data_IF_294958787144
#
_entry.id   IF_294958787144
#
_cell.length_a   1.000
_cell.length_b   1.000
_cell.length_c   1.000
_cell.angle_alpha   90.00
_cell.angle_beta   90.00
_cell.angle_gamma   90.00
#
_symmetry.space_group_name_H-M   'P 1'
#
loop_
_entity.id
_entity.type
_entity.pdbx_description
1 polymer ?
#
# COMPACT_ATOMS: atom_id res chain seq x y z
N UNK A 1 -8.30 6.61 -24.07
CA UNK A 1 -7.01 6.54 -22.83
C UNK A 1 -6.81 5.11 -22.58
N UNK A 2 -5.83 4.99 -23.00
CA UNK A 2 -4.91 3.36 -22.64
C UNK A 2 -4.61 3.99 -21.01
N UNK A 3 -4.71 2.81 -20.07
CA UNK A 3 -4.56 3.12 -18.71
C UNK A 3 -3.61 1.79 -18.65
N UNK A 4 -3.10 0.84 -19.50
CA UNK A 4 -2.06 -0.15 -19.51
C UNK A 4 -0.74 0.37 -19.02
N UNK A 5 0.17 0.33 -18.06
CA UNK A 5 1.34 0.35 -17.73
C UNK A 5 2.49 0.11 -19.12
N UNK A 6 3.12 1.28 -19.59
CA UNK A 6 3.89 1.06 -20.72
C UNK A 6 5.36 0.20 -20.78
N UNK A 7 5.34 -0.43 -19.84
CA UNK A 7 6.62 -1.51 -18.93
C UNK A 7 6.05 -2.37 -17.87
N UNK A 8 6.36 -3.53 -18.17
CA UNK A 8 6.13 -4.37 -17.35
C UNK A 8 7.49 -4.98 -16.54
N UNK A 9 7.52 -5.20 -15.66
CA UNK A 9 8.53 -5.75 -14.74
C UNK A 9 8.89 -7.51 -15.66
N UNK A 10 10.26 -7.48 -15.67
CA UNK A 10 10.93 -8.58 -16.29
C UNK A 10 10.48 -10.05 -15.41
N UNK A 11 10.30 -10.15 -14.00
CA UNK A 11 9.78 -11.19 -13.51
C UNK A 11 8.25 -11.73 -13.54
N UNK A 12 7.68 -10.89 -14.22
CA UNK A 12 6.24 -10.92 -14.03
C UNK A 12 5.82 -12.26 -14.69
N UNK A 13 6.39 -12.32 -15.84
CA UNK A 13 5.62 -13.73 -16.54
C UNK A 13 5.60 -14.61 -15.74
N UNK A 14 7.07 -14.73 -15.69
CA UNK A 14 7.14 -15.62 -14.41
C UNK A 14 6.60 -16.28 -12.93
N UNK A 15 6.49 -14.99 -12.33
CA UNK A 15 5.13 -14.68 -11.61
C UNK A 15 4.07 -15.01 -11.80
N UNK A 16 3.28 -14.91 -12.92
CA UNK A 16 1.92 -15.50 -13.17
C UNK A 16 2.35 -16.50 -13.58
N UNK A 17 3.26 -17.47 -14.29
CA UNK A 17 3.22 -19.00 -14.31
C UNK A 17 2.85 -19.37 -13.21
N UNK A 18 3.80 -18.73 -12.01
CA UNK A 18 3.69 -19.80 -11.09
C UNK A 18 2.31 -19.64 -9.98
N UNK A 19 1.83 -18.33 -10.13
CA UNK A 19 0.35 -17.96 -10.11
C UNK A 19 -0.35 -18.95 -10.04
N UNK A 20 -0.08 -19.52 -11.59
CA UNK A 20 -1.48 -20.25 -12.34
C UNK A 20 -1.22 -21.87 -11.42
N UNK A 21 0.06 -21.99 -11.26
CA UNK A 21 -0.24 -23.69 -11.00
C UNK A 21 -0.19 -24.14 -9.68
N UNK A 22 0.32 -23.27 -9.12
CA UNK A 22 0.15 -22.58 -7.74
C UNK A 22 -1.64 -22.72 -7.54
N UNK A 23 -2.54 -22.10 -8.22
CA UNK A 23 -4.02 -21.85 -8.28
C UNK A 23 -4.19 -20.82 -6.82
N UNK A 24 -2.90 -19.95 -7.27
CA UNK A 24 -3.20 -18.52 -6.74
C UNK A 24 -4.30 -17.44 -7.55
N UNK A 25 -4.94 -16.71 -6.92
CA UNK A 25 -5.95 -15.88 -7.58
C UNK A 25 -6.06 -14.47 -7.31
N UNK A 26 -4.68 -14.11 -6.18
CA UNK A 26 -5.35 -13.18 -5.57
C UNK A 26 -4.00 -12.27 -5.87
N UNK A 27 -3.63 -12.04 -6.88
CA UNK A 27 -2.74 -11.71 -7.72
C UNK A 27 -2.69 -9.98 -7.62
N UNK A 28 -1.48 -9.27 -7.94
CA UNK A 28 -1.98 -7.79 -7.60
C UNK A 28 -2.26 -7.35 -9.62
N UNK A 29 -2.80 -6.36 -9.53
CA UNK A 29 -3.60 -6.35 -10.97
C UNK A 29 -2.30 -5.01 -11.83
N UNK A 30 -2.48 -4.76 -13.06
CA UNK A 30 -1.49 -4.65 -13.59
C UNK A 30 -1.48 -3.23 -13.27
N UNK A 31 -2.73 -2.64 -13.45
CA UNK A 31 -3.02 -1.10 -13.16
C UNK A 31 -2.72 -0.59 -11.65
N UNK A 32 -2.77 -1.34 -11.03
CA UNK A 32 -2.20 -1.38 -9.68
C UNK A 32 -0.71 -1.44 -9.48
N UNK A 33 -0.29 -2.32 -9.97
CA UNK A 33 1.01 -2.26 -10.37
C UNK A 33 1.53 -1.33 -10.92
N UNK A 34 0.99 -1.03 -12.12
CA UNK A 34 2.22 0.51 -12.78
C UNK A 34 1.94 1.83 -12.00
N UNK A 35 1.09 2.10 -10.58
CA UNK A 35 1.23 2.97 -10.01
C UNK A 35 2.04 2.56 -8.49
N UNK A 36 1.99 1.49 -8.61
CA UNK A 36 3.24 1.26 -7.07
C UNK A 36 4.60 1.10 -8.16
N UNK A 37 4.64 1.19 -9.30
CA UNK A 37 5.98 1.37 -9.95
C UNK A 37 6.62 3.00 -9.89
N UNK A 38 5.21 3.50 -10.21
CA UNK A 38 5.01 5.21 -10.47
C UNK A 38 5.41 5.82 -8.88
N UNK A 39 5.02 5.48 -7.80
CA UNK A 39 5.07 5.56 -6.70
C UNK A 39 6.41 5.45 -6.04
N UNK A 40 7.05 4.15 -6.69
CA UNK A 40 8.56 3.64 -5.64
C UNK A 40 9.46 4.33 -6.16
N UNK A 41 9.16 4.63 -8.07
CA UNK A 41 10.01 5.42 -8.53
C UNK A 41 10.40 6.71 -8.22
N UNK A 42 8.68 7.69 -7.30
CA UNK A 42 9.03 9.36 -6.79
C UNK A 42 9.62 9.35 -5.73
N UNK A 43 10.16 7.98 -4.91
CA UNK A 43 10.74 8.05 -3.57
C UNK A 43 12.28 7.71 -3.67
N UNK A 44 13.34 8.33 -4.38
CA UNK A 44 14.73 7.54 -4.86
C UNK A 44 15.30 7.23 -3.30
N UNK A 45 15.93 6.05 -3.14
CA UNK A 45 16.39 6.20 -1.64
C UNK A 45 15.14 5.27 -0.68
N UNK A 46 14.20 5.46 -0.95
CA UNK A 46 12.92 5.42 -0.01
C UNK A 46 12.85 4.26 0.52
N UNK A 47 12.69 3.59 1.73
CA UNK A 47 12.31 2.80 2.15
C UNK A 47 10.67 2.33 2.05
N UNK A 48 10.30 1.09 1.90
CA UNK A 48 9.52 0.68 0.98
C UNK A 48 8.98 -0.47 2.23
N UNK A 49 7.03 -0.53 2.44
CA UNK A 49 6.64 -1.89 2.80
C UNK A 49 5.59 -2.21 2.28
N UNK A 50 5.64 -3.48 1.89
CA UNK A 50 4.50 -4.46 1.38
C UNK A 50 3.85 -5.38 2.37
N UNK A 51 2.29 -4.96 2.47
CA UNK A 51 1.66 -5.98 3.47
C UNK A 51 1.08 -6.86 2.37
N UNK A 52 1.07 -8.08 2.36
CA UNK A 52 1.09 -9.58 1.57
C UNK A 52 1.31 -9.05 0.20
N UNK A 53 2.56 -10.54 0.32
CA UNK A 53 3.79 -10.41 -0.94
C UNK A 53 2.84 -10.92 -1.80
N UNK A 54 1.70 -12.54 -1.38
CA UNK A 54 1.40 -13.39 -2.57
C UNK A 54 2.64 -13.66 -3.22
N UNK A 55 2.23 -14.47 -4.60
CA UNK A 55 3.30 -15.46 -5.21
C UNK A 55 4.47 -13.81 -5.95
N UNK A 56 4.59 -12.61 -5.51
CA UNK A 56 5.10 -11.79 -5.77
C UNK A 56 5.02 -10.21 -6.94
N UNK A 57 3.82 -10.35 -7.33
CA UNK A 57 3.69 -9.51 -8.53
C UNK A 57 3.64 -7.87 -7.97
N UNK A 58 3.19 -7.81 -6.61
CA UNK A 58 3.40 -6.31 -6.42
C UNK A 58 4.56 -6.16 -5.73
N UNK A 59 5.03 -6.88 -5.71
CA UNK A 59 6.97 -7.15 -4.79
C UNK A 59 7.38 -7.11 -6.33
N UNK A 60 7.14 -7.20 -7.75
CA UNK A 60 7.63 -6.94 -8.58
C UNK A 60 7.60 -5.52 -9.33
N UNK A 61 6.54 -5.11 -9.54
CA UNK A 61 6.26 -3.88 -9.61
C UNK A 61 6.71 -2.56 -8.94
N UNK A 62 6.97 -2.43 -7.82
CA UNK A 62 7.58 -1.88 -6.42
C UNK A 62 9.45 -1.83 -7.23
N UNK A 63 9.77 -2.92 -7.11
CA UNK A 63 11.62 -3.33 -7.51
C UNK A 63 11.56 -2.91 -9.04
N UNK A 64 10.34 -2.58 -10.10
CA UNK A 64 10.88 -1.97 -10.88
C UNK A 64 10.97 -0.33 -11.14
N UNK A 65 9.97 -0.20 -10.26
CA UNK A 65 10.33 1.43 -10.07
C UNK A 65 11.55 2.04 -9.04
N UNK A 66 11.83 1.22 -7.97
CA UNK A 66 12.77 1.44 -7.18
C UNK A 66 14.33 1.43 -7.53
N UNK A 67 15.00 2.53 -7.17
CA UNK A 67 16.39 2.78 -7.82
C UNK A 67 17.21 1.90 -6.57
N UNK A 68 18.72 1.89 -7.02
CA UNK A 68 19.27 0.95 -6.15
C UNK A 68 19.62 0.77 -4.12
N UNK A 69 19.83 2.27 -4.20
CA UNK A 69 19.47 2.87 -3.02
C UNK A 69 18.29 2.29 -1.77
N UNK A 70 17.12 2.04 -2.39
CA UNK A 70 16.07 1.90 -2.27
C UNK A 70 15.62 0.26 -1.50
N UNK A 71 14.90 0.71 -0.40
CA UNK A 71 14.77 -1.03 0.36
C UNK A 71 13.42 -1.21 0.31
N UNK A 72 12.99 -1.94 0.05
CA UNK A 72 11.70 -2.67 0.66
C UNK A 72 11.39 -4.32 1.40
N UNK A 73 10.52 -3.94 2.45
CA UNK A 73 10.30 -5.15 2.82
C UNK A 73 8.73 -5.58 2.64
N UNK A 74 8.82 -6.72 2.47
CA UNK A 74 7.70 -7.26 1.92
C UNK A 74 7.16 -9.31 3.27
N UNK A 75 6.01 -8.33 3.48
CA UNK A 75 5.29 -9.16 5.03
C UNK A 75 4.31 -10.55 3.99
N UNK A 76 4.62 -11.52 4.08
CA UNK A 76 3.67 -13.06 4.45
C UNK A 76 3.32 -13.65 4.93
N UNK A 77 2.17 -14.16 5.27
CA UNK A 77 1.65 -14.87 6.29
C UNK A 77 2.05 -16.46 5.57
N UNK A 78 1.58 -17.09 4.43
CA UNK A 78 2.06 -18.15 4.04
C UNK A 78 3.43 -18.51 3.38
N UNK A 79 4.44 -19.16 4.54
CA UNK A 79 5.32 -19.34 3.43
C UNK A 79 5.41 -20.31 1.97
N UNK A 80 5.08 -20.70 2.07
CA UNK A 80 4.99 -20.96 0.54
C UNK A 80 4.49 -20.68 -0.52
N UNK A 81 3.30 -19.92 -0.23
CA UNK A 81 3.13 -18.66 -1.46
C UNK A 81 3.98 -17.73 -1.30
N UNK A 82 4.84 -17.04 -0.74
CA UNK A 82 5.89 -16.19 -0.83
C UNK A 82 7.02 -17.32 -0.97
N UNK A 83 7.07 -18.53 -0.94
CA UNK A 83 8.39 -19.25 -1.08
C UNK A 83 8.56 -19.00 -3.15
N UNK A 84 7.17 -18.26 -3.33
CA UNK A 84 7.46 -18.70 -4.88
C UNK A 84 8.20 -17.26 -5.22
N UNK A 85 7.24 -16.04 -5.00
CA UNK A 85 8.23 -14.63 -4.94
C UNK A 85 9.62 -14.79 -5.23
N UNK A 86 10.15 -15.79 -3.70
CA UNK A 86 11.29 -15.53 -3.20
C UNK A 86 12.26 -15.98 -4.28
N UNK A 87 11.87 -17.21 -5.25
CA UNK A 87 12.62 -18.23 -6.45
C UNK A 87 12.20 -16.98 -7.28
N UNK A 88 11.56 -16.40 -7.81
CA UNK A 88 12.14 -15.30 -8.88
C UNK A 88 12.58 -14.00 -8.42
N UNK A 89 12.74 -12.97 -7.14
CA UNK A 89 12.81 -11.99 -6.83
C UNK A 89 13.94 -11.64 -5.77
N UNK A 90 14.24 -13.01 -5.03
CA UNK A 90 15.41 -13.12 -3.92
C UNK A 90 16.67 -12.93 -4.38
N UNK A 91 17.23 -12.60 -5.54
CA UNK A 91 18.17 -12.35 -6.07
C UNK A 91 18.86 -10.88 -5.73
N UNK A 92 17.65 -9.88 -5.93
CA UNK A 92 17.29 -8.56 -5.38
C UNK A 92 17.93 -8.58 -4.60
N UNK A 93 19.27 -7.41 -3.93
CA UNK A 93 19.79 -7.09 -2.41
C UNK A 93 18.78 -5.84 -2.10
N UNK A 94 17.69 -5.60 -2.95
CA UNK A 94 16.88 -4.34 -2.36
C UNK A 94 15.58 -4.90 -1.33
N UNK A 95 15.60 -6.45 -1.85
CA UNK A 95 14.24 -6.95 -0.62
C UNK A 95 14.42 -8.10 0.18
N UNK A 96 13.85 -7.42 1.61
CA UNK A 96 13.63 -8.36 2.16
C UNK A 96 12.14 -9.15 2.98
N UNK A 97 12.73 -10.37 2.48
CA UNK A 97 11.14 -10.96 2.62
C UNK A 97 10.61 -11.74 3.87
N UNK A 98 9.53 -11.37 5.01
CA UNK A 98 9.38 -11.92 5.91
C UNK A 98 7.98 -12.73 6.01
N UNK A 99 8.30 -14.05 6.28
CA UNK A 99 7.30 -15.00 6.51
C UNK A 99 6.88 -14.73 7.95
N UNK A 100 5.94 -13.85 7.88
CA UNK A 100 5.09 -13.89 9.49
C UNK A 100 3.47 -13.03 9.20
N UNK A 101 2.75 -13.05 10.14
CA UNK A 101 1.50 -13.02 10.38
C UNK A 101 1.65 -11.09 10.47
N UNK A 102 1.11 -10.32 9.48
CA UNK A 102 1.01 -9.36 9.43
C UNK A 102 0.98 -8.23 10.17
N UNK A 103 0.06 -8.79 11.47
CA UNK A 103 -0.25 -7.68 12.51
C UNK A 103 0.77 -7.99 13.58
N UNK A 104 1.13 -9.63 14.37
CA UNK A 104 2.13 -9.47 14.73
C UNK A 104 3.57 -8.97 14.28
N UNK A 105 4.00 -8.99 13.23
CA UNK A 105 5.03 -8.10 12.63
C UNK A 105 4.71 -6.89 12.38
N UNK A 106 3.37 -5.82 12.53
CA UNK A 106 3.54 -4.57 12.59
C UNK A 106 3.56 -4.10 13.77
N UNK A 107 3.29 -4.76 15.20
CA UNK A 107 3.01 -4.69 16.03
C UNK A 107 4.78 -4.60 17.15
N UNK A 108 5.58 -5.98 16.53
CA UNK A 108 6.92 -5.77 16.69
C UNK A 108 7.77 -5.19 16.41
N UNK A 109 7.85 -4.75 14.92
CA UNK A 109 8.55 -3.74 13.94
C UNK A 109 8.79 -2.24 14.85
N UNK A 110 10.30 -1.87 14.90
CA UNK A 110 10.77 -0.94 16.11
C UNK A 110 11.70 -0.34 15.04
N UNK A 111 11.98 -0.45 13.88
CA UNK A 111 13.02 0.12 13.24
C UNK A 111 12.51 1.96 12.29
N UNK A 112 12.74 2.06 11.06
CA UNK A 112 12.18 3.59 10.68
C UNK A 112 11.28 3.27 9.90
N UNK A 113 10.73 4.52 9.96
CA UNK A 113 9.30 4.49 9.23
C UNK A 113 9.52 4.14 7.60
N UNK A 114 8.67 4.11 7.22
CA UNK A 114 8.50 3.88 5.70
C UNK A 114 7.68 5.30 4.78
N UNK A 115 8.59 5.38 3.38
CA UNK A 115 8.26 6.90 2.68
C UNK A 115 6.67 6.12 1.79
N UNK A 116 6.98 4.72 1.67
CA UNK A 116 5.66 3.98 0.87
C UNK A 116 4.74 2.69 1.28
N UNK A 117 3.96 2.67 1.56
CA UNK A 117 3.37 1.89 2.63
C UNK A 117 2.12 0.92 1.49
N UNK A 118 2.18 0.05 1.44
CA UNK A 118 1.30 -1.02 0.52
C UNK A 118 0.36 -1.99 1.32
N UNK A 119 -0.72 -1.86 1.42
CA UNK A 119 -1.64 -2.52 1.95
C UNK A 119 -2.60 -3.55 1.02
N UNK A 120 -2.31 -4.82 0.92
CA UNK A 120 -3.29 -5.88 -0.10
C UNK A 120 -3.05 -6.95 0.72
N UNK A 121 -3.56 -6.71 2.18
CA UNK A 121 -4.30 -7.63 3.47
C UNK A 121 -5.15 -7.26 4.14
N UNK A 122 -5.32 -7.91 5.09
CA UNK A 122 -6.01 -7.91 6.09
C UNK A 122 -5.44 -6.99 7.53
N UNK A 123 -4.41 -7.25 7.82
CA UNK A 123 -3.20 -6.30 8.74
C UNK A 123 -3.09 -4.96 7.72
N UNK A 124 -3.11 -3.81 8.52
CA UNK A 124 -3.03 -2.79 7.93
C UNK A 124 -3.96 -2.24 7.20
N UNK A 125 -5.16 -2.96 6.91
CA UNK A 125 -5.79 -2.50 6.09
C UNK A 125 -7.13 -2.43 7.35
N UNK A 126 -7.83 -3.39 7.56
CA UNK A 126 -8.86 -3.97 8.75
C UNK A 126 -8.48 -4.21 9.86
N UNK A 127 -7.44 -4.59 9.85
CA UNK A 127 -7.05 -5.10 11.19
C UNK A 127 -5.66 -4.03 11.49
N UNK A 128 -5.36 -3.68 12.70
CA UNK A 128 -3.92 -2.94 12.94
C UNK A 128 -3.42 -1.55 11.70
N UNK A 129 -4.84 -0.81 11.10
CA UNK A 129 -4.56 -0.39 10.78
C UNK A 129 -3.52 1.74 11.47
N UNK A 130 -4.27 1.29 12.56
CA UNK A 130 -2.89 2.79 13.51
C UNK A 130 -1.98 2.30 13.61
N UNK A 131 -1.26 1.06 13.53
CA UNK A 131 0.05 -0.03 13.92
C UNK A 131 0.59 0.96 12.22
N UNK A 132 0.24 0.54 11.67
CA UNK A 132 0.44 0.97 10.52
C UNK A 132 0.75 2.06 9.13
N UNK A 133 -0.05 3.28 9.90
CA UNK A 133 -0.33 4.20 9.56
C UNK A 133 0.98 4.90 10.30
N UNK A 134 1.12 4.84 11.62
CA UNK A 134 2.17 4.95 12.33
C UNK A 134 3.64 4.45 11.79
N UNK A 135 4.01 3.67 10.85
CA UNK A 135 4.55 3.57 10.26
C UNK A 135 5.13 4.20 9.11
N UNK A 136 3.77 5.41 8.52
CA UNK A 136 4.31 6.30 7.23
C UNK A 136 5.36 7.30 7.23
N UNK A 137 6.53 7.53 7.39
CA UNK A 137 7.41 8.72 7.05
C UNK A 137 6.18 9.56 7.07
N UNK A 138 6.72 11.30 7.45
CA UNK A 138 6.10 12.20 7.60
C UNK A 138 6.35 12.71 5.80
N UNK A 139 5.28 12.87 5.22
CA UNK A 139 5.27 13.23 3.65
C UNK A 139 5.08 11.44 2.87
N UNK A 140 5.44 10.55 3.94
CA UNK A 140 5.05 9.05 3.22
C UNK A 140 3.83 8.77 2.78
N UNK A 141 3.49 7.83 1.60
CA UNK A 141 2.73 7.29 1.15
C UNK A 141 2.01 6.39 1.50
N UNK A 142 0.29 5.94 2.15
CA UNK A 142 -0.03 4.71 1.93
C UNK A 142 -1.06 4.29 0.91
N UNK A 143 -0.99 3.09 0.58
CA UNK A 143 -1.97 2.88 -0.48
C UNK A 143 -2.05 1.48 -0.35
N UNK A 144 -3.69 1.18 -0.34
CA UNK A 144 -4.71 0.60 0.20
C UNK A 144 -5.15 -0.42 -1.41
N UNK A 145 -5.36 -1.60 -1.69
CA UNK A 145 -6.21 -1.81 -2.63
C UNK A 145 -7.35 -2.74 -2.37
N UNK A 146 -8.08 -3.09 -2.56
CA UNK A 146 -9.35 -4.43 -2.56
C UNK A 146 -10.46 -3.30 -2.01
N UNK A 147 -10.74 -2.49 -2.52
CA UNK A 147 -11.86 -1.73 -2.11
C UNK A 147 -13.26 -1.60 -2.45
N UNK A 148 -13.07 -1.75 -4.04
CA UNK A 148 -14.35 -1.95 -4.95
C UNK A 148 -14.99 -3.62 -4.41
N UNK A 149 -16.36 -3.34 -4.35
CA UNK A 149 -16.70 -5.02 -4.40
C UNK A 149 -16.53 -6.00 -5.40
N UNK A 150 -16.09 -7.19 -4.80
CA UNK A 150 -15.80 -8.10 -5.81
C UNK A 150 -16.54 -9.43 -5.52
N UNK A 151 -16.89 -10.49 -7.04
CA UNK A 151 -17.50 -11.02 -6.87
C UNK A 151 -17.25 -12.40 -5.92
N UNK A 152 -18.04 -13.11 -5.47
CA UNK A 152 -17.64 -13.72 -3.94
C UNK A 152 -16.32 -13.30 -2.86
N UNK A 153 -16.68 -11.97 -2.63
CA UNK A 153 -16.31 -11.59 -1.15
C UNK A 153 -17.37 -11.57 -0.44
N UNK A 154 -16.81 -11.77 1.22
CA UNK A 154 -17.58 -12.44 2.00
C UNK A 154 -18.55 -10.55 2.35
N UNK A 155 -19.56 -10.65 2.86
CA UNK A 155 -20.55 -9.58 2.66
C UNK A 155 -19.81 -8.32 4.29
N UNK A 156 -19.03 -9.63 5.04
CA UNK A 156 -18.36 -8.67 6.31
C UNK A 156 -17.11 -7.79 5.60
N UNK A 157 -16.69 -7.96 4.44
CA UNK A 157 -16.02 -7.21 4.08
C UNK A 157 -16.30 -5.79 3.43
N UNK A 158 -17.36 -5.59 2.83
CA UNK A 158 -18.13 -3.84 2.35
C UNK A 158 -18.28 -3.57 3.71
N UNK A 159 -18.27 -4.28 5.14
CA UNK A 159 -18.89 -3.47 6.05
C UNK A 159 -17.27 -3.27 6.63
N UNK A 160 -16.34 -3.44 6.34
CA UNK A 160 -14.63 -3.12 6.79
C UNK A 160 -14.47 -1.92 5.83
N UNK A 161 -14.46 -2.51 4.88
CA UNK A 161 -14.34 -1.18 3.32
C UNK A 161 -14.97 0.10 3.99
N UNK A 162 -16.34 0.14 4.59
CA UNK A 162 -16.91 1.21 5.33
C UNK A 162 -16.64 1.80 6.14
N UNK A 163 -15.94 1.57 7.02
CA UNK A 163 -15.32 1.43 8.22
C UNK A 163 -13.90 2.30 8.32
N UNK A 164 -13.29 1.07 7.50
CA UNK A 164 -11.77 2.26 7.10
C UNK A 164 -11.68 3.69 6.66
N UNK A 165 -12.77 3.51 5.64
CA UNK A 165 -13.35 5.05 5.00
C UNK A 165 -13.56 5.94 5.47
N UNK A 166 -14.46 5.78 6.57
CA UNK A 166 -14.88 6.80 7.57
C UNK A 166 -13.75 6.85 8.77
N UNK A 167 -12.56 5.70 8.77
CA UNK A 167 -11.43 6.35 9.98
C UNK A 167 -10.51 7.16 9.25
N UNK A 168 -10.25 6.56 8.02
CA UNK A 168 -9.64 7.47 7.48
C UNK A 168 -9.64 8.79 6.73
N UNK A 169 -11.05 9.11 6.83
CA UNK A 169 -11.60 10.47 6.26
C UNK A 169 -11.94 11.50 7.80
N UNK A 170 -11.99 10.88 8.65
CA UNK A 170 -11.63 11.47 9.79
C UNK A 170 -10.17 12.04 10.36
N UNK A 171 -9.19 11.62 9.63
CA UNK A 171 -7.38 11.64 10.13
C UNK A 171 -7.23 13.32 9.34
N UNK A 172 -6.27 14.13 10.92
CA UNK A 172 -6.26 15.32 10.39
C UNK A 172 -5.05 15.12 10.32
N UNK A 173 -4.41 14.13 10.16
CA UNK A 173 -2.43 13.92 10.26
C UNK A 173 -1.92 13.01 8.45
N UNK A 174 -3.31 12.76 7.72
CA UNK A 174 -3.23 11.87 6.59
C UNK A 174 -4.11 13.10 5.32
N UNK A 175 -3.53 13.09 4.54
CA UNK A 175 -4.69 13.82 3.09
C UNK A 175 -4.89 12.19 2.51
N UNK A 176 -6.24 12.27 2.39
CA UNK A 176 -6.48 10.56 1.48
C UNK A 176 -7.31 11.05 0.09
N UNK A 177 -7.17 10.47 -0.75
CA UNK A 177 -8.16 10.42 -2.08
C UNK A 177 -8.62 8.73 -2.37
N UNK A 178 -9.76 8.73 -2.53
CA UNK A 178 -10.23 7.60 -3.12
C UNK A 178 -9.84 7.16 -4.73
N UNK A 179 -9.76 6.19 -4.97
CA UNK A 179 -9.55 5.80 -6.38
C UNK A 179 -10.09 4.88 -6.51
N UNK A 180 -11.31 4.57 -8.15
CA UNK A 180 -12.09 4.11 -8.75
C UNK A 180 -11.22 3.69 -9.71
N UNK A 181 -9.79 2.86 -9.03
CA UNK A 181 -9.19 2.02 -10.37
C UNK A 181 -8.63 1.23 -9.60
N UNK A 182 -8.42 -0.19 -10.47
CA UNK A 182 -8.03 -1.53 -10.32
C UNK A 182 -9.58 -2.05 -10.02
N UNK A 183 -9.03 -2.57 -8.68
CA UNK A 183 -9.99 -2.98 -7.77
C UNK A 183 -10.67 -2.21 -6.89
N UNK A 184 -10.01 -0.78 -6.94
CA UNK A 184 -10.42 0.26 -6.32
C UNK A 184 -9.29 0.73 -5.00
N UNK A 185 -8.90 1.78 -5.07
CA UNK A 185 -7.60 2.30 -3.80
C UNK A 185 -7.92 2.97 -3.24
N UNK A 186 -7.39 3.63 -1.92
CA UNK A 186 -7.52 4.72 -1.07
C UNK A 186 -5.77 4.94 -1.10
N UNK A 187 -5.19 6.00 -1.56
CA UNK A 187 -4.17 6.76 -1.42
C UNK A 187 -4.25 7.76 -0.39
N UNK A 188 -4.03 7.56 0.49
CA UNK A 188 -3.65 8.83 1.85
C UNK A 188 -1.77 9.49 1.82
N UNK A 189 -1.40 10.35 2.09
CA UNK A 189 -0.44 11.24 2.47
C UNK A 189 -0.01 11.59 3.71
N UNK A 190 1.08 11.60 4.64
CA UNK A 190 0.85 11.26 5.84
C UNK A 190 1.09 13.43 6.21
N UNK A 191 1.12 13.87 6.56
CA UNK A 191 1.24 15.31 6.69
C UNK A 191 2.75 15.64 6.74
N UNK A 192 3.78 16.79 6.22
CA UNK A 192 4.89 16.90 7.28
C UNK A 192 4.56 17.60 8.95
N UNK A 193 5.54 16.82 9.64
CA UNK A 193 5.42 17.27 11.21
C UNK A 193 5.18 18.92 11.29
N UNK A 194 4.41 19.14 11.43
CA UNK A 194 4.53 21.03 11.65
C UNK A 194 3.48 21.86 10.60
N UNK A 195 2.39 20.91 10.07
CA UNK A 195 1.37 21.58 9.46
C UNK A 195 0.10 21.92 10.48
N UNK A 196 0.40 22.51 11.33
CA UNK A 196 -1.14 23.26 11.85
C UNK A 196 -2.16 23.20 11.04
N UNK A 197 -3.49 22.64 11.53
CA UNK A 197 -4.32 22.99 10.75
C UNK A 197 -5.09 24.28 10.45
N UNK A 198 -5.46 25.01 9.14
CA UNK A 198 -5.51 26.20 9.32
C UNK A 198 -6.45 26.66 10.46
N UNK A 199 -6.38 27.61 11.13
CA UNK A 199 -7.06 28.43 12.02
C UNK A 199 -8.17 29.06 11.15
N UNK A 200 -9.17 28.38 11.55
CA UNK A 200 -10.72 28.77 11.02
C UNK A 200 -10.37 30.22 11.58
N UNK A 201 -10.25 31.06 10.79
CA UNK A 201 -10.67 32.54 11.16
C UNK A 201 -12.08 32.59 11.23
N UNK A 202 -12.50 33.01 12.03
CA UNK A 202 -13.70 33.37 12.41
C UNK A 202 -14.07 34.80 12.07
N UNK A 203 -15.13 34.52 11.12
CA UNK A 203 -15.77 35.75 10.50
C UNK A 203 -16.35 36.57 11.93
N UNK A 204 -16.19 37.19 12.32
CA UNK A 204 -16.27 38.26 13.06
C UNK A 204 -17.32 39.00 12.03
N UNK A 205 -18.32 38.82 12.26
CA UNK A 205 -19.08 40.21 11.60
C UNK A 205 -19.12 41.81 12.39
N UNK A 206 -18.44 42.39 11.71
CA UNK A 206 -18.91 43.90 11.58
C UNK A 206 -20.22 44.12 11.33
N UNK A 207 -20.96 44.76 12.29
CA UNK A 207 -22.64 45.42 12.31
C UNK A 207 -22.08 46.86 12.55
N UNK A 208 -22.24 47.20 11.45
CA UNK A 208 -22.49 48.83 11.16
C UNK A 208 -24.13 49.24 11.78
N UNK A 209 -23.92 50.06 13.27
CA UNK A 209 -24.97 50.66 13.69
C UNK A 209 -25.33 52.15 12.90
N UNK A 210 -26.16 52.52 12.67
CA UNK A 210 -26.71 53.95 11.69
C UNK A 210 -27.93 53.65 11.58
#
# INVERSE_FOLDING_TARGET
MDDTPNTLPPALSALRVAAREAGFTMSCEERTGGLLAVLAAARPGGRILELGTGVGEGTAWLLSGMDGSSRLVTVELDPGVQALARRQLGSDPRVTFVAADGGEWLESYDGEPFDLVFADTWPGKFTHLERALDLVAPGGTYLIDDLLPQPGWPEAHEASVRRLLADLEGRHDFRSVRLAWSSGLVMAVRGASGATAPHDAAHAGDRPEG
#
